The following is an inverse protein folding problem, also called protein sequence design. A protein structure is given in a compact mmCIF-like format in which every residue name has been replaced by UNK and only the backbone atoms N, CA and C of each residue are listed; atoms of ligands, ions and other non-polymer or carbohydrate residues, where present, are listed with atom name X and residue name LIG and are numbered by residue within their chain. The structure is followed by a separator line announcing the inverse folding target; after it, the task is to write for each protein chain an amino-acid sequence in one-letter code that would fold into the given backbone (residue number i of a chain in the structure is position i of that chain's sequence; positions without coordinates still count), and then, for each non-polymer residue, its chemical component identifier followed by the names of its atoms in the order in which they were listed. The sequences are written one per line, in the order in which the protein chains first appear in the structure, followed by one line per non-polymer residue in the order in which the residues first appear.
data_IF_975769241882
#
_entry.id   IF_975769241882
#
_cell.length_a   1.000
_cell.length_b   1.000
_cell.length_c   1.000
_cell.angle_alpha   90.00
_cell.angle_beta   90.00
_cell.angle_gamma   90.00
#
_symmetry.space_group_name_H-M   'P 1'
#
loop_
_entity.id
_entity.type
_entity.pdbx_description
1 polymer ?
#
# COMPACT_ATOMS: atom_id res chain seq x y z
N UNK A 1 -17.44 5.36 4.32
CA UNK A 1 -16.33 4.52 4.43
C UNK A 1 -15.99 3.54 3.11
N UNK A 2 -15.12 3.07 2.51
CA UNK A 2 -14.63 2.47 1.46
C UNK A 2 -15.29 1.07 2.11
N UNK A 3 -15.94 0.48 0.75
CA UNK A 3 -16.45 -1.15 1.34
C UNK A 3 -15.61 -1.73 0.91
N UNK A 4 -15.54 -3.04 1.49
CA UNK A 4 -14.26 -4.03 1.63
C UNK A 4 -14.21 -4.75 0.16
N UNK A 5 -15.75 -5.17 -0.42
CA UNK A 5 -15.57 -5.86 -1.62
C UNK A 5 -16.92 -4.79 -2.21
N UNK A 6 -16.61 -5.10 -3.37
CA UNK A 6 -17.49 -4.49 -4.35
C UNK A 6 -17.61 -5.55 -5.12
N UNK A 7 -19.21 -6.01 -6.21
CA UNK A 7 -19.41 -6.52 -7.02
C UNK A 7 -19.28 -6.25 -8.45
N UNK A 8 -18.91 -6.78 -9.44
CA UNK A 8 -19.32 -6.26 -10.76
C UNK A 8 -20.72 -5.65 -10.38
N UNK A 9 -20.97 -4.40 -11.04
CA UNK A 9 -21.77 -3.31 -11.47
C UNK A 9 -22.39 -4.02 -12.88
N UNK A 10 -23.86 -3.56 -12.95
CA UNK A 10 -24.50 -3.80 -13.76
C UNK A 10 -24.73 -2.75 -15.05
N UNK A 11 -23.52 -1.39 -14.77
CA UNK A 11 -23.94 -0.47 -15.48
C UNK A 11 -22.97 -0.65 -16.41
N UNK A 12 -22.65 -0.18 -17.85
CA UNK A 12 -22.38 -0.36 -18.90
C UNK A 12 -21.83 1.28 -19.22
N UNK A 13 -20.27 1.27 -19.86
CA UNK A 13 -19.68 2.77 -20.39
C UNK A 13 -20.55 2.86 -21.35
N UNK A 14 -20.90 4.20 -22.65
CA UNK A 14 -20.76 4.57 -23.78
C UNK A 14 -19.81 3.99 -24.42
N UNK A 15 -19.74 3.46 -25.58
CA UNK A 15 -18.45 3.10 -26.58
C UNK A 15 -17.92 4.38 -27.10
N UNK A 16 -19.05 5.58 -27.36
CA UNK A 16 -18.77 6.75 -27.70
C UNK A 16 -17.53 7.45 -27.54
N UNK A 17 -16.83 8.29 -28.28
CA UNK A 17 -15.23 8.95 -27.98
C UNK A 17 -16.56 10.26 -27.31
N UNK A 18 -15.86 10.56 -25.61
CA UNK A 18 -16.42 11.69 -24.95
C UNK A 18 -15.15 12.72 -24.49
N UNK A 19 -15.74 14.12 -24.28
CA UNK A 19 -13.95 14.53 -23.76
C UNK A 19 -15.03 15.85 -22.96
N UNK A 20 -14.46 15.56 -21.26
CA UNK A 20 -15.18 17.22 -21.04
C UNK A 20 -14.35 18.39 -21.62
N UNK A 21 -15.30 19.47 -21.80
CA UNK A 21 -14.67 20.75 -21.98
C UNK A 21 -14.67 21.65 -21.29
N UNK A 22 -13.39 21.56 -20.28
CA UNK A 22 -12.87 22.60 -19.30
C UNK A 22 -11.84 23.60 -19.68
N UNK A 23 -11.54 24.24 -18.82
CA UNK A 23 -10.43 25.25 -18.42
C UNK A 23 -9.13 24.08 -18.01
N UNK A 24 -7.65 24.43 -18.99
CA UNK A 24 -6.52 23.73 -19.24
C UNK A 24 -5.99 23.01 -17.07
N UNK A 25 -6.73 24.64 -16.43
CA UNK A 25 -6.10 24.14 -14.62
C UNK A 25 -6.68 23.70 -14.13
N UNK A 26 -8.31 23.26 -14.45
CA UNK A 26 -9.35 22.60 -13.53
C UNK A 26 -8.26 20.76 -13.89
N UNK A 27 -8.93 20.23 -12.65
CA UNK A 27 -8.95 18.83 -12.71
C UNK A 27 -10.03 17.87 -12.50
N UNK A 28 -10.51 17.23 -13.75
CA UNK A 28 -12.03 16.20 -13.79
C UNK A 28 -11.60 15.34 -13.82
N UNK A 29 -12.62 14.43 -13.28
CA UNK A 29 -12.88 12.67 -13.42
C UNK A 29 -14.12 13.01 -13.91
N UNK A 30 -14.60 12.30 -15.12
CA UNK A 30 -15.67 12.37 -15.76
C UNK A 30 -15.87 11.10 -16.63
N UNK A 31 -17.65 9.83 -16.40
CA UNK A 31 -17.48 8.88 -16.64
C UNK A 31 -18.92 8.98 -17.04
N UNK A 32 -19.46 8.40 -18.20
CA UNK A 32 -20.36 8.18 -19.20
C UNK A 32 -20.89 6.58 -19.50
N UNK A 33 -22.34 6.80 -18.52
CA UNK A 33 -22.87 5.43 -18.49
C UNK A 33 -23.73 4.99 -19.26
N UNK A 34 -24.51 4.25 -20.47
CA UNK A 34 -25.31 4.04 -21.34
C UNK A 34 -26.71 3.71 -20.42
N UNK A 35 -27.33 4.60 -20.82
CA UNK A 35 -28.72 4.12 -20.35
C UNK A 35 -30.11 3.64 -21.46
N UNK A 36 -29.17 4.21 -22.86
CA UNK A 36 -30.53 3.88 -23.57
C UNK A 36 -30.04 4.43 -24.89
N UNK A 37 -30.41 3.69 -25.93
CA UNK A 37 -29.75 4.63 -27.95
C UNK A 37 -29.73 6.25 -27.38
N UNK A 38 -30.27 6.98 -26.75
CA UNK A 38 -30.33 8.36 -26.83
C UNK A 38 -30.07 9.02 -25.32
N UNK A 39 -29.67 8.40 -24.19
CA UNK A 39 -30.20 8.89 -23.11
C UNK A 39 -28.62 7.88 -22.46
N UNK A 40 -27.95 8.47 -21.78
CA UNK A 40 -26.50 8.69 -21.04
C UNK A 40 -26.94 8.93 -19.35
N UNK A 41 -25.83 8.32 -18.32
CA UNK A 41 -25.79 9.27 -17.37
C UNK A 41 -24.34 9.83 -16.90
N UNK A 42 -24.26 10.97 -16.38
CA UNK A 42 -23.33 11.08 -16.67
C UNK A 42 -22.48 11.64 -15.52
N UNK A 43 -21.41 11.11 -14.64
CA UNK A 43 -20.88 11.16 -13.04
C UNK A 43 -19.63 11.96 -13.46
N UNK A 44 -19.61 13.38 -12.68
CA UNK A 44 -18.20 14.26 -12.98
C UNK A 44 -18.05 14.36 -11.31
N UNK A 45 -16.34 14.49 -11.47
CA UNK A 45 -15.75 14.65 -9.86
C UNK A 45 -15.01 15.74 -10.23
N UNK A 46 -14.65 16.79 -9.02
CA UNK A 46 -13.34 17.78 -9.08
C UNK A 46 -12.66 16.57 -8.14
N UNK A 47 -11.16 16.95 -9.12
CA UNK A 47 -10.61 16.27 -7.96
C UNK A 47 -9.16 17.10 -7.43
N UNK A 48 -8.92 18.28 -7.96
CA UNK A 48 -8.07 19.10 -7.09
C UNK A 48 -8.67 20.38 -6.52
N UNK A 49 -10.25 20.52 -5.75
CA UNK A 49 -10.93 21.00 -5.15
C UNK A 49 -11.57 20.13 -4.34
N UNK A 50 -12.19 20.61 -3.11
CA UNK A 50 -13.15 20.37 -2.22
C UNK A 50 -14.46 21.03 -2.62
N UNK A 51 -14.54 22.17 -3.07
CA UNK A 51 -15.75 22.91 -3.71
C UNK A 51 -16.21 22.40 -5.13
N UNK A 52 -17.70 22.90 -5.45
CA UNK A 52 -17.52 22.67 -6.71
C UNK A 52 -17.16 23.60 -8.24
N UNK A 53 -18.11 23.89 -8.82
CA UNK A 53 -17.35 24.58 -10.03
C UNK A 53 -18.57 25.78 -10.54
N UNK A 54 -18.54 26.97 -10.72
CA UNK A 54 -18.93 28.01 -11.07
C UNK A 54 -18.76 28.03 -12.73
N UNK A 55 -18.09 28.01 -13.65
CA UNK A 55 -17.88 27.87 -14.66
C UNK A 55 -19.16 26.62 -15.48
N UNK A 56 -19.51 26.80 -16.78
CA UNK A 56 -20.16 26.06 -16.97
C UNK A 56 -19.32 25.33 -18.07
N UNK A 57 -19.13 23.63 -17.15
CA UNK A 57 -18.82 22.95 -17.68
C UNK A 57 -19.92 22.19 -18.96
N UNK A 58 -19.08 21.54 -20.29
CA UNK A 58 -19.72 21.19 -21.47
C UNK A 58 -19.04 19.72 -21.79
N UNK A 59 -19.69 18.58 -22.04
CA UNK A 59 -19.29 17.39 -22.51
C UNK A 59 -19.69 17.16 -23.99
N UNK A 60 -18.46 16.95 -24.43
CA UNK A 60 -18.63 16.37 -25.73
C UNK A 60 -18.22 15.09 -25.64
N UNK A 61 -19.46 14.46 -26.55
CA UNK A 61 -20.26 13.17 -26.98
C UNK A 61 -20.05 13.10 -28.47
N UNK A 62 -19.04 12.46 -29.01
CA UNK A 62 -18.77 12.63 -30.60
C UNK A 62 -18.77 13.81 -31.12
N UNK A 63 -19.61 14.40 -32.02
CA UNK A 63 -19.68 15.93 -32.22
C UNK A 63 -21.03 16.46 -31.19
N UNK A 64 -21.46 16.07 -30.43
CA UNK A 64 -23.14 16.78 -29.87
C UNK A 64 -22.00 17.36 -28.66
N UNK A 65 -22.50 19.01 -28.30
CA UNK A 65 -22.22 19.27 -27.11
C UNK A 65 -23.26 19.19 -26.16
N UNK A 66 -23.66 18.91 -24.70
CA UNK A 66 -24.46 18.93 -23.74
C UNK A 66 -23.39 19.86 -23.00
N UNK A 67 -24.88 20.42 -21.76
CA UNK A 67 -24.27 21.39 -20.74
C UNK A 67 -24.75 20.37 -19.74
N UNK A 68 -23.59 20.48 -18.90
CA UNK A 68 -23.29 19.67 -17.58
C UNK A 68 -23.59 21.15 -16.30
N UNK A 69 -23.22 22.44 -16.87
CA UNK A 69 -24.08 23.28 -15.85
C UNK A 69 -22.53 23.41 -14.75
N UNK A 70 -22.90 24.14 -13.86
CA UNK A 70 -22.37 24.23 -12.56
C UNK A 70 -22.91 23.24 -11.48
N UNK A 71 -21.87 23.20 -10.50
CA UNK A 71 -22.21 22.40 -8.98
C UNK A 71 -21.72 23.11 -7.81
N UNK A 72 -22.37 22.94 -6.99
CA UNK A 72 -22.04 23.28 -5.60
C UNK A 72 -20.77 22.31 -4.64
N UNK A 73 -21.05 21.12 -5.14
CA UNK A 73 -20.36 20.45 -4.62
C UNK A 73 -19.01 19.77 -5.53
N UNK A 74 -18.11 19.00 -5.11
CA UNK A 74 -17.01 18.88 -6.01
C UNK A 74 -17.56 17.54 -6.16
N UNK A 75 -18.70 17.07 -7.26
CA UNK A 75 -19.54 15.82 -7.97
C UNK A 75 -20.48 16.60 -8.53
N UNK A 76 -21.05 15.86 -9.61
CA UNK A 76 -22.43 16.06 -9.91
C UNK A 76 -22.73 14.72 -10.94
N UNK A 77 -24.25 14.04 -10.57
CA UNK A 77 -24.61 12.90 -11.25
C UNK A 77 -26.09 13.75 -11.90
N UNK A 78 -25.73 13.27 -13.47
CA UNK A 78 -26.93 13.71 -13.97
C UNK A 78 -27.67 12.66 -15.00
N UNK A 79 -28.80 12.60 -15.72
CA UNK A 79 -28.86 12.02 -16.39
C UNK A 79 -29.40 12.80 -17.80
N UNK A 80 -28.93 12.40 -19.27
CA UNK A 80 -28.65 13.79 -20.65
C UNK A 80 -29.59 13.03 -21.44
N UNK A 81 -30.21 13.68 -21.91
CA UNK A 81 -30.88 13.33 -23.74
C UNK A 81 -29.46 13.18 -24.52
N UNK A 82 -29.31 12.93 -25.94
CA UNK A 82 -28.59 12.89 -26.73
C UNK A 82 -29.26 13.16 -27.65
N UNK A 83 -28.52 13.49 -29.07
CA UNK A 83 -28.49 13.69 -30.77
C UNK A 83 -28.13 12.46 -30.80
N UNK A 84 -27.01 12.19 -30.61
CA UNK A 84 -26.30 11.21 -31.51
C UNK A 84 -26.65 9.97 -31.00
N UNK A 85 -26.78 8.95 -31.75
CA UNK A 85 -26.72 7.51 -31.00
C UNK A 85 -25.53 6.85 -29.98
N UNK A 86 -26.11 6.16 -29.08
CA UNK A 86 -24.89 6.11 -28.23
C UNK A 86 -24.85 4.36 -28.25
N UNK A 87 -23.55 4.21 -28.16
CA UNK A 87 -23.14 2.95 -28.23
C UNK A 87 -22.90 1.79 -27.11
N UNK A 88 -22.60 0.80 -26.17
CA UNK A 88 -22.11 0.09 -25.19
C UNK A 88 -20.93 0.06 -25.75
N UNK A 89 -20.12 -0.32 -24.47
CA UNK A 89 -18.32 -0.17 -24.57
C UNK A 89 -18.07 -2.02 -24.25
N UNK A 90 -17.26 -2.22 -25.23
CA UNK A 90 -17.28 -3.79 -25.44
C UNK A 90 -16.51 -4.23 -24.55
N UNK A 91 -16.97 -5.31 -23.73
CA UNK A 91 -15.98 -5.57 -22.72
C UNK A 91 -15.37 -6.97 -23.15
N UNK A 92 -14.09 -6.96 -23.41
CA UNK A 92 -13.27 -7.88 -24.32
C UNK A 92 -12.70 -9.03 -22.89
N UNK A 93 -12.39 -10.25 -23.49
CA UNK A 93 -12.32 -11.17 -22.54
C UNK A 93 -10.98 -11.00 -22.40
N UNK A 94 -10.23 -11.47 -20.90
CA UNK A 94 -8.85 -11.57 -21.06
C UNK A 94 -8.65 -12.11 -19.84
N UNK A 95 -7.12 -12.74 -19.76
CA UNK A 95 -6.57 -14.06 -19.00
C UNK A 95 -6.57 -13.41 -17.26
N UNK A 96 -5.90 -11.92 -17.26
CA UNK A 96 -6.08 -11.12 -16.09
C UNK A 96 -7.29 -11.10 -15.05
N UNK A 97 -7.58 -11.38 -13.91
CA UNK A 97 -8.90 -11.47 -13.52
C UNK A 97 -9.18 -10.08 -13.36
N UNK A 98 -10.42 -10.03 -13.40
CA UNK A 98 -11.27 -8.63 -13.14
C UNK A 98 -11.72 -8.48 -12.01
N UNK A 99 -10.14 -8.11 -11.23
CA UNK A 99 -10.68 -7.78 -9.46
C UNK A 99 -9.29 -6.52 -9.40
N UNK A 100 -9.91 -5.59 -9.13
CA UNK A 100 -9.29 -4.39 -8.47
C UNK A 100 -8.96 -4.58 -7.19
N UNK A 101 -7.50 -4.40 -6.57
CA UNK A 101 -7.03 -4.65 -5.29
C UNK A 101 -6.19 -3.28 -4.78
N UNK A 102 -6.52 -2.87 -3.86
CA UNK A 102 -6.37 -1.71 -2.93
C UNK A 102 -5.79 -2.06 -1.19
N UNK A 103 -4.77 -1.52 -1.10
CA UNK A 103 -4.85 -1.92 0.60
C UNK A 103 -4.50 -0.56 1.53
N UNK A 104 -5.02 -0.04 2.44
CA UNK A 104 -4.49 0.99 3.18
C UNK A 104 -4.99 0.72 5.01
N UNK A 105 -4.01 1.75 5.67
CA UNK A 105 -4.41 1.22 7.46
C UNK A 105 -6.43 1.59 7.76
N UNK A 106 -6.86 2.27 6.95
CA UNK A 106 -7.73 1.99 7.40
C UNK A 106 -9.16 2.36 6.38
N UNK A 107 -10.29 2.17 6.17
CA UNK A 107 -11.51 2.27 5.25
C UNK A 107 -12.14 3.57 5.48
N UNK A 108 -11.71 4.66 6.15
CA UNK A 108 -12.08 5.60 6.30
C UNK A 108 -11.44 6.80 5.43
N UNK A 109 -11.76 7.50 4.33
CA UNK A 109 -10.88 8.21 3.79
C UNK A 109 -10.68 9.70 4.53
N UNK A 110 -9.28 10.26 3.86
CA UNK A 110 -9.03 10.99 4.92
C UNK A 110 -9.43 12.72 4.92
N UNK A 111 -10.02 12.78 3.50
CA UNK A 111 -10.87 13.96 3.02
C UNK A 111 -11.07 13.01 1.85
N UNK A 112 -12.37 14.32 1.09
CA UNK A 112 -13.63 14.39 -0.26
C UNK A 112 -12.26 13.84 -0.97
N UNK A 113 -11.68 14.14 -1.32
CA UNK A 113 -10.02 14.37 -2.50
C UNK A 113 -9.86 12.92 -2.36
N UNK A 114 -9.37 11.50 -1.47
CA UNK A 114 -9.28 10.82 -1.12
C UNK A 114 -9.99 9.62 -1.15
N UNK A 115 -11.44 10.01 -1.35
CA UNK A 115 -12.79 9.12 -1.53
C UNK A 115 -12.98 9.45 -2.98
N UNK A 116 -13.02 10.52 -3.54
CA UNK A 116 -12.84 10.52 -5.11
C UNK A 116 -11.74 9.85 -5.95
N UNK A 117 -10.50 9.80 -5.55
CA UNK A 117 -9.57 8.75 -6.08
C UNK A 117 -9.80 7.69 -5.98
N UNK A 118 -10.29 6.80 -4.83
CA UNK A 118 -10.86 5.50 -4.77
C UNK A 118 -12.07 5.47 -6.17
N UNK A 119 -13.13 6.38 -5.85
CA UNK A 119 -14.06 6.47 -6.99
C UNK A 119 -13.70 6.23 -8.37
N UNK A 120 -12.80 6.62 -8.52
CA UNK A 120 -12.38 6.87 -10.06
C UNK A 120 -11.78 5.13 -10.49
N UNK A 121 -11.70 4.68 -9.70
CA UNK A 121 -11.00 2.91 -10.17
C UNK A 121 -12.68 2.70 -10.32
N UNK A 122 -13.47 2.71 -9.36
CA UNK A 122 -14.98 1.80 -9.63
C UNK A 122 -15.72 2.36 -10.21
N UNK A 123 -15.65 3.56 -10.78
CA UNK A 123 -16.60 4.30 -11.80
C UNK A 123 -16.11 3.98 -13.16
N UNK A 124 -14.72 3.75 -13.50
CA UNK A 124 -14.34 3.21 -14.78
C UNK A 124 -14.28 1.97 -15.19
N UNK A 125 -14.46 1.54 -13.92
CA UNK A 125 -14.35 -0.25 -14.56
C UNK A 125 -15.92 -1.20 -13.61
N UNK A 126 -16.85 -0.49 -14.23
CA UNK A 126 -18.37 -1.55 -13.49
C UNK A 126 -17.75 -2.55 -13.50
N UNK A 127 -17.74 -2.98 -14.80
CA UNK A 127 -16.87 -4.63 -15.03
C UNK A 127 -16.20 -4.97 -13.72
N UNK A 128 -14.99 -4.62 -13.00
CA UNK A 128 -14.24 -4.73 -12.05
C UNK A 128 -14.53 -5.49 -10.52
N UNK A 129 -14.65 -6.32 -10.02
CA UNK A 129 -14.74 -6.67 -8.47
C UNK A 129 -14.09 -5.07 -8.01
N UNK A 130 -14.42 -5.14 -6.96
CA UNK A 130 -13.27 -4.57 -6.42
C UNK A 130 -13.15 -4.59 -4.66
N UNK A 131 -11.75 -4.58 -4.17
CA UNK A 131 -11.50 -5.26 -2.43
C UNK A 131 -10.41 -4.69 -2.51
N UNK A 132 -10.98 -4.30 -0.92
CA UNK A 132 -10.01 -3.21 -0.04
C UNK A 132 -9.50 -4.15 1.07
N UNK A 133 -7.94 -3.89 1.20
CA UNK A 133 -7.56 -4.56 2.85
C UNK A 133 -7.44 -3.88 3.65
N UNK A 134 -7.94 -3.71 5.06
CA UNK A 134 -7.09 -3.29 5.61
C UNK A 134 -5.82 -4.09 6.50
N UNK A 135 -5.07 -3.30 7.65
CA UNK A 135 -3.89 -4.11 8.13
C UNK A 135 -4.29 -5.57 8.60
N UNK A 136 -5.47 -5.57 9.03
CA UNK A 136 -6.09 -6.65 9.83
C UNK A 136 -6.17 -8.15 8.73
N UNK A 137 -7.32 -7.68 7.73
CA UNK A 137 -7.44 -8.21 6.61
C UNK A 137 -6.44 -8.63 5.57
N UNK A 138 -4.88 -7.94 5.36
CA UNK A 138 -3.83 -8.17 4.79
C UNK A 138 -3.14 -9.28 5.41
N UNK A 139 -3.26 -9.32 7.04
CA UNK A 139 -2.93 -10.12 7.80
C UNK A 139 -3.46 -11.46 7.69
N UNK A 140 -4.68 -11.70 7.77
CA UNK A 140 -5.58 -12.67 7.97
C UNK A 140 -6.06 -13.23 6.20
N UNK A 141 -5.18 -12.57 5.19
CA UNK A 141 -5.32 -13.17 4.10
C UNK A 141 -3.97 -14.32 4.07
N UNK A 142 -2.87 -13.36 4.60
CA UNK A 142 -1.60 -14.27 5.10
C UNK A 142 -1.90 -15.22 5.38
N UNK A 143 -2.62 -15.37 6.55
CA UNK A 143 -2.67 -16.41 7.71
C UNK A 143 -3.63 -17.72 6.97
N UNK A 144 -4.18 -17.34 6.23
CA UNK A 144 -5.04 -18.31 5.49
C UNK A 144 -4.61 -19.35 4.01
N UNK A 145 -3.67 -18.39 3.11
CA UNK A 145 -3.46 -18.99 2.12
C UNK A 145 -2.18 -19.35 2.06
N UNK A 146 -1.11 -19.17 3.05
CA UNK A 146 0.35 -19.24 3.58
C UNK A 146 0.67 -19.79 4.39
N UNK A 147 2.24 -20.56 4.44
CA UNK A 147 2.15 -21.36 5.81
C UNK A 147 2.86 -20.02 6.63
N UNK A 148 3.05 -20.20 7.40
CA UNK A 148 3.51 -19.87 9.17
C UNK A 148 4.29 -18.51 8.62
N UNK A 149 5.49 -19.38 8.20
CA UNK A 149 6.67 -18.27 8.06
C UNK A 149 6.33 -17.67 7.03
N UNK A 150 5.53 -16.74 5.78
CA UNK A 150 5.15 -15.97 5.48
C UNK A 150 4.72 -14.83 6.07
N UNK A 151 3.52 -15.17 7.18
CA UNK A 151 2.97 -14.21 7.78
C UNK A 151 4.14 -13.48 9.01
N UNK A 152 5.24 -14.88 9.60
CA UNK A 152 6.04 -14.20 10.39
C UNK A 152 7.17 -13.15 9.78
N UNK A 153 7.42 -13.38 8.41
CA UNK A 153 8.12 -12.40 8.08
C UNK A 153 6.72 -11.14 7.62
N UNK A 154 5.54 -11.12 7.37
CA UNK A 154 4.61 -10.14 7.56
C UNK A 154 4.52 -9.16 8.67
N UNK A 155 4.61 -9.97 9.74
CA UNK A 155 4.57 -9.65 11.30
C UNK A 155 5.57 -8.83 11.53
N UNK A 156 7.32 -9.47 11.60
CA UNK A 156 8.16 -8.88 11.81
C UNK A 156 8.65 -7.67 10.75
N UNK A 157 7.93 -7.33 10.25
CA UNK A 157 8.40 -5.61 9.54
C UNK A 157 7.51 -4.98 10.34
N UNK A 158 8.08 -3.71 10.10
CA UNK A 158 7.43 -2.65 11.00
C UNK A 158 6.91 -1.88 10.05
N UNK A 159 7.17 -1.02 9.05
CA UNK A 159 6.68 -0.38 8.16
C UNK A 159 6.04 -0.60 7.40
N UNK A 160 4.61 0.40 7.25
CA UNK A 160 3.26 -0.24 6.05
C UNK A 160 3.88 -0.47 5.24
N UNK A 161 4.74 0.06 4.10
CA UNK A 161 4.95 -0.07 3.38
C UNK A 161 5.82 -0.96 2.65
N UNK A 162 6.30 -1.63 3.84
CA UNK A 162 6.74 -2.80 3.33
C UNK A 162 6.08 -3.98 3.40
N UNK A 163 4.92 -3.80 4.39
CA UNK A 163 4.00 -4.96 4.55
C UNK A 163 2.95 -4.81 3.14
N UNK A 164 3.08 -4.09 2.88
CA UNK A 164 2.09 -3.73 1.24
C UNK A 164 2.97 -3.98 -0.06
N UNK A 165 4.32 -4.12 0.14
CA UNK A 165 4.89 -4.63 -0.82
C UNK A 165 4.70 -6.73 -0.54
N UNK A 166 5.03 -6.90 0.62
CA UNK A 166 5.18 -8.14 0.97
C UNK A 166 3.27 -8.60 0.23
N UNK A 167 2.39 -8.18 0.64
CA UNK A 167 1.06 -8.54 0.72
C UNK A 167 0.70 -8.16 -0.70
N UNK A 168 0.86 -7.59 -1.49
CA UNK A 168 0.55 -7.57 -3.15
C UNK A 168 1.18 -8.49 -3.54
N UNK A 169 2.21 -9.48 -3.30
CA UNK A 169 2.54 -10.44 -3.54
C UNK A 169 2.01 -12.04 -3.60
N UNK A 170 2.22 -11.50 -1.81
CA UNK A 170 0.78 -13.02 -1.81
C UNK A 170 -0.81 -12.60 -2.26
N UNK A 171 -1.07 -11.86 -2.61
CA UNK A 171 -2.44 -11.86 -3.34
C UNK A 171 -2.42 -11.82 -5.03
N UNK A 172 -1.16 -11.28 -5.53
CA UNK A 172 -0.96 -11.95 -6.83
C UNK A 172 -1.08 -13.15 -7.15
N UNK A 173 -0.36 -14.02 -6.12
CA UNK A 173 0.15 -14.96 -6.27
C UNK A 173 -1.21 -15.90 -6.13
N UNK A 174 -1.89 -15.82 -5.47
CA UNK A 174 -3.20 -16.48 -5.36
C UNK A 174 -4.19 -16.56 -6.11
N UNK A 175 -4.53 -15.50 -6.59
CA UNK A 175 -5.78 -14.71 -7.21
C UNK A 175 -5.31 -13.67 -8.38
N UNK A 176 -4.53 -13.58 -9.01
CA UNK A 176 -4.29 -12.49 -9.67
C UNK A 176 -4.02 -11.05 -9.57
N UNK A 177 -4.73 -10.77 -10.58
CA UNK A 177 -5.61 -9.56 -10.66
C UNK A 177 -5.29 -7.48 -10.93
N UNK A 178 -5.74 -7.44 -10.22
CA UNK A 178 -4.98 -5.68 -10.68
C UNK A 178 -4.90 -4.67 -9.38
N UNK A 179 -3.26 -5.17 -9.05
CA UNK A 179 -3.17 -4.00 -7.95
C UNK A 179 -2.62 -2.72 -7.78
N UNK A 180 -3.38 -1.88 -7.33
CA UNK A 180 -2.77 -0.49 -7.51
C UNK A 180 -2.79 0.20 -5.85
N UNK A 181 -1.95 1.08 -6.03
CA UNK A 181 -2.02 2.20 -4.95
C UNK A 181 -2.92 2.90 -4.36
N UNK A 182 -3.30 2.79 -2.70
CA UNK A 182 -5.04 2.94 -3.15
C UNK A 182 -4.84 4.85 -2.67
N UNK A 183 -4.27 5.70 -2.95
CA UNK A 183 -4.59 7.14 -2.83
C UNK A 183 -4.33 7.46 -4.31
N UNK A 184 -4.11 6.81 -5.47
CA UNK A 184 -4.05 7.10 -6.71
C UNK A 184 -5.17 7.76 -7.34
N UNK A 185 -5.30 7.97 -8.65
CA UNK A 185 -6.43 8.50 -9.36
C UNK A 185 -5.75 7.98 -10.62
N UNK A 186 -7.18 6.68 -10.93
CA UNK A 186 -7.31 6.28 -12.56
C UNK A 186 -7.95 7.27 -12.98
N UNK A 187 -7.27 7.41 -14.58
CA UNK A 187 -7.45 8.72 -15.45
C UNK A 187 -7.83 7.89 -16.30
N UNK A 188 -8.21 6.59 -16.68
CA UNK A 188 -8.44 5.84 -17.81
C UNK A 188 -8.89 4.03 -17.86
N UNK A 189 -9.45 3.60 -18.39
CA UNK A 189 -10.10 2.31 -18.06
C UNK A 189 -9.15 1.32 -18.28
N UNK A 190 -9.11 0.13 -17.33
CA UNK A 190 -8.19 -0.74 -17.11
C UNK A 190 -8.21 -2.07 -18.85
N UNK A 191 -9.69 -1.51 -19.22
CA UNK A 191 -10.03 -2.41 -20.69
C UNK A 191 -8.67 -1.70 -21.58
N UNK A 192 -8.69 -0.24 -21.70
CA UNK A 192 -8.47 0.13 -22.58
C UNK A 192 -6.20 0.19 -22.17
N UNK A 193 -5.84 -0.87 -21.89
CA UNK A 193 -4.87 -0.76 -20.88
C UNK A 193 -4.81 -2.64 -21.38
N UNK A 194 -5.44 -3.40 -20.64
CA UNK A 194 -5.33 -4.96 -20.67
C UNK A 194 -5.65 -5.33 -21.94
N UNK A 195 -4.44 -5.90 -22.41
CA UNK A 195 -5.25 -6.68 -24.00
C UNK A 195 -5.47 -8.30 -23.73
N UNK A 196 -6.15 -9.25 -24.23
CA UNK A 196 -6.50 -10.32 -24.12
C UNK A 196 -5.24 -11.19 -23.83
N UNK A 197 -4.35 -11.24 -24.16
CA UNK A 197 -3.37 -12.49 -24.07
C UNK A 197 -2.50 -11.54 -22.96
N UNK A 198 -2.54 -10.92 -22.64
CA UNK A 198 -1.41 -10.11 -21.51
C UNK A 198 -1.30 -11.42 -20.24
N UNK A 199 -0.22 -11.97 -19.88
CA UNK A 199 -0.23 -12.42 -18.46
C UNK A 199 0.38 -11.55 -17.30
N UNK A 200 0.64 -10.16 -17.70
CA UNK A 200 1.29 -9.49 -16.97
C UNK A 200 0.83 -8.05 -17.47
N UNK A 201 0.79 -6.67 -16.39
CA UNK A 201 1.06 -5.79 -17.03
C UNK A 201 1.42 -4.95 -15.92
N UNK A 202 3.11 -4.64 -15.73
CA UNK A 202 3.82 -3.75 -14.57
C UNK A 202 4.15 -2.58 -15.38
N UNK A 203 4.80 -1.63 -14.77
CA UNK A 203 4.85 -0.54 -14.65
C UNK A 203 6.97 -0.20 -14.62
N UNK A 204 7.73 0.39 -15.62
CA UNK A 204 8.60 1.02 -15.63
C UNK A 204 8.84 2.21 -14.47
N UNK A 205 9.67 1.76 -13.71
CA UNK A 205 9.95 2.91 -12.57
C UNK A 205 10.80 3.73 -13.26
N UNK A 206 11.38 5.23 -11.93
CA UNK A 206 12.01 6.16 -12.65
C UNK A 206 13.60 5.33 -12.79
N UNK A 207 14.04 5.14 -11.63
CA UNK A 207 15.15 4.11 -11.76
C UNK A 207 15.06 2.97 -12.92
N UNK A 208 16.26 3.22 -13.96
CA UNK A 208 16.22 1.96 -14.83
C UNK A 208 16.24 0.70 -14.28
N UNK A 209 16.76 0.40 -13.24
CA UNK A 209 16.68 -0.79 -12.74
C UNK A 209 15.79 -0.95 -11.79
N UNK A 210 14.53 -0.36 -11.92
CA UNK A 210 12.97 -1.19 -11.02
C UNK A 210 12.41 -0.84 -11.70
N UNK A 211 11.10 -1.51 -11.01
CA UNK A 211 9.77 -1.55 -11.81
C UNK A 211 8.48 -0.89 -10.32
N UNK A 212 8.25 -0.41 -11.32
CA UNK A 212 7.38 1.10 -10.31
C UNK A 212 6.10 -0.25 -9.18
N UNK A 213 6.32 -1.34 -8.48
CA UNK A 213 5.61 -2.11 -7.72
C UNK A 213 3.91 -1.37 -7.05
N UNK A 214 3.86 -0.20 -6.67
CA UNK A 214 2.21 0.10 -7.19
C UNK A 214 1.58 -0.10 -8.03
N UNK A 215 2.00 -0.32 -9.07
CA UNK A 215 0.85 -0.52 -9.98
C UNK A 215 1.59 -2.17 -10.76
N UNK A 216 0.70 -3.24 -10.14
CA UNK A 216 1.06 -4.46 -10.77
C UNK A 216 -0.13 -5.46 -11.04
N UNK A 217 -0.59 -5.68 -12.31
CA UNK A 217 -1.50 -6.67 -12.67
C UNK A 217 -0.61 -8.02 -13.34
N UNK A 218 -1.32 -8.67 -12.91
CA UNK A 218 -0.94 -10.15 -13.56
C UNK A 218 -1.96 -11.86 -13.40
N UNK A 219 -1.74 -12.57 -13.64
CA UNK A 219 -2.35 -13.74 -13.28
C UNK A 219 -2.11 -14.74 -12.62
N UNK A 220 -3.17 -15.14 -11.81
CA UNK A 220 -2.70 -16.15 -10.87
C UNK A 220 -1.63 -17.01 -10.77
N UNK A 221 -0.77 -17.90 -9.81
CA UNK A 221 0.73 -18.75 -9.99
C UNK A 221 1.66 -17.54 -11.29
N UNK A 222 1.96 -16.57 -11.05
CA UNK A 222 2.60 -16.23 -11.73
C UNK A 222 4.22 -16.68 -11.10
N UNK A 223 4.86 -17.04 -12.05
CA UNK A 223 6.57 -17.58 -11.40
C UNK A 223 6.96 -16.66 -10.97
N UNK A 224 7.49 -15.06 -12.04
CA UNK A 224 8.11 -14.09 -11.32
C UNK A 224 7.23 -13.51 -9.85
N UNK A 225 6.20 -13.46 -9.94
CA UNK A 225 5.93 -12.56 -8.71
C UNK A 225 5.67 -14.04 -7.36
N UNK A 226 5.74 -15.03 -7.97
CA UNK A 226 6.30 -15.78 -6.60
C UNK A 226 7.22 -15.63 -6.56
N UNK A 227 8.53 -16.03 -7.10
CA UNK A 227 9.78 -15.27 -7.25
C UNK A 227 10.06 -14.06 -6.07
N UNK A 228 9.48 -13.13 -6.43
CA UNK A 228 9.82 -11.94 -5.81
C UNK A 228 9.04 -12.46 -4.15
N UNK A 229 7.77 -13.02 -4.09
CA UNK A 229 7.61 -13.45 -2.79
C UNK A 229 8.19 -14.16 -2.07
N UNK A 230 9.08 -15.30 -2.79
CA UNK A 230 9.85 -16.41 -1.91
C UNK A 230 11.20 -15.81 -1.05
N UNK A 231 11.79 -14.63 -2.16
CA UNK A 231 13.12 -13.85 -2.02
C UNK A 231 12.86 -13.20 -1.03
N UNK A 232 11.25 -12.14 -1.13
CA UNK A 232 11.31 -11.01 0.06
C UNK A 232 11.08 -11.85 1.34
N UNK A 233 10.75 -13.01 1.69
CA UNK A 233 10.48 -13.60 2.90
C UNK A 233 11.75 -14.33 2.92
N UNK A 234 12.73 -14.55 2.48
CA UNK A 234 14.24 -14.94 2.94
C UNK A 234 15.01 -13.68 3.18
N UNK A 235 15.10 -12.93 2.70
CA UNK A 235 15.45 -11.85 2.72
C UNK A 235 15.05 -11.35 4.07
N UNK A 236 13.65 -11.19 4.67
CA UNK A 236 12.83 -10.52 5.83
C UNK A 236 13.69 -11.44 7.24
N UNK A 237 13.71 -12.92 6.62
CA UNK A 237 14.01 -13.77 7.82
C UNK A 237 15.61 -13.59 7.69
N UNK A 238 16.59 -13.27 7.13
CA UNK A 238 17.68 -13.05 7.49
C UNK A 238 17.86 -11.71 7.53
N UNK A 239 16.70 -10.74 8.39
CA UNK A 239 17.33 -9.42 8.54
C UNK A 239 18.10 -8.77 7.32
N UNK A 240 17.86 -8.71 6.39
CA UNK A 240 18.21 -8.66 5.13
C UNK A 240 17.96 -6.77 5.38
N UNK A 241 19.05 -5.70 4.92
CA UNK A 241 18.64 -4.50 4.52
C UNK A 241 19.38 -3.34 2.99
N UNK A 242 20.21 -4.97 2.41
CA UNK A 242 20.94 -4.85 1.11
C UNK A 242 21.04 -3.42 1.06
N UNK A 243 21.40 -2.73 0.11
CA UNK A 243 21.77 -1.26 -0.45
C UNK A 243 20.94 -0.01 -0.60
N UNK A 244 19.62 -0.17 -0.73
CA UNK A 244 18.40 0.50 -0.24
C UNK A 244 17.10 0.21 0.15
N UNK A 245 16.26 0.56 0.17
CA UNK A 245 15.07 0.26 1.13
C UNK A 245 14.66 -0.60 -0.16
N UNK A 246 14.47 -0.06 -1.41
CA UNK A 246 13.65 -0.43 -2.12
C UNK A 246 14.10 -2.32 -2.70
N UNK A 247 15.51 -2.94 -2.09
CA UNK A 247 15.87 -3.94 -2.13
C UNK A 247 15.22 -4.73 -1.23
N UNK A 248 14.81 -4.35 -0.16
CA UNK A 248 13.98 -5.56 0.65
C UNK A 248 12.23 -6.27 0.14
N UNK A 249 11.30 -5.52 -0.19
CA UNK A 249 10.53 -6.12 -1.09
C UNK A 249 10.27 -5.36 -2.40
N UNK A 250 10.55 -4.03 -2.31
CA UNK A 250 10.24 -3.24 -3.43
C UNK A 250 10.40 -3.38 -4.73
N UNK A 251 10.55 -1.92 -5.42
CA UNK A 251 10.61 -1.68 -6.81
C UNK A 251 11.91 -2.86 -7.49
N UNK A 252 12.93 -2.73 -6.57
CA UNK A 252 14.25 -3.35 -6.95
C UNK A 252 13.97 -5.26 -7.28
N UNK A 253 13.01 -4.96 -6.11
CA UNK A 253 13.34 -7.03 -5.61
C UNK A 253 12.64 -6.57 -6.86
N UNK A 254 11.19 -6.41 -7.50
CA UNK A 254 10.75 -6.79 -8.89
C UNK A 254 11.03 -7.40 -9.62
N UNK A 255 12.07 -5.65 -10.01
CA UNK A 255 12.86 -5.65 -11.42
C UNK A 255 13.45 -6.80 -11.38
N UNK A 256 14.68 -7.15 -10.76
CA UNK A 256 14.80 -8.35 -10.64
C UNK A 256 14.58 -10.29 -11.02
N UNK A 257 13.29 -10.30 -10.65
CA UNK A 257 12.11 -11.14 -11.37
C UNK A 257 11.63 -10.86 -12.20
N UNK A 258 11.57 -9.86 -12.81
CA UNK A 258 10.48 -9.49 -13.62
C UNK A 258 10.77 -8.63 -14.40
N UNK A 259 11.95 -8.12 -14.99
CA UNK A 259 12.48 -6.84 -16.10
C UNK A 259 12.08 -7.39 -17.17
N UNK A 260 12.16 -8.83 -17.71
CA UNK A 260 11.67 -9.68 -18.59
C UNK A 260 10.31 -9.50 -19.19
N UNK A 261 9.22 -9.00 -18.22
CA UNK A 261 7.75 -9.31 -18.33
C UNK A 261 7.63 -7.80 -19.18
N UNK A 262 6.10 -7.81 -19.61
CA UNK A 262 5.98 -6.67 -20.37
C UNK A 262 5.44 -5.34 -19.22
N UNK A 263 6.30 -4.28 -19.42
CA UNK A 263 6.10 -3.36 -19.11
C UNK A 263 5.62 -1.90 -20.04
N UNK A 264 4.32 -2.22 -20.46
CA UNK A 264 3.72 -0.50 -20.85
C UNK A 264 3.41 0.21 -19.82
N UNK A 265 3.35 0.65 -18.84
CA UNK A 265 2.93 1.57 -18.33
C UNK A 265 4.74 2.17 -17.52
N UNK A 266 4.53 3.41 -17.84
CA UNK A 266 5.81 4.43 -17.35
C UNK A 266 5.59 5.13 -16.31
N UNK A 267 6.60 5.12 -14.90
CA UNK A 267 6.27 6.30 -14.29
C UNK A 267 7.31 7.16 -14.65
N UNK A 268 6.55 8.46 -14.73
CA UNK A 268 7.44 9.69 -14.99
C UNK A 268 7.62 10.65 -14.05
N UNK A 269 8.86 11.85 -13.94
CA UNK A 269 8.71 13.00 -12.96
C UNK A 269 7.39 13.45 -12.86
N UNK A 270 7.21 14.63 -12.43
CA UNK A 270 5.58 14.91 -12.61
C UNK A 270 4.19 14.23 -11.67
N UNK A 271 4.21 13.10 -11.13
CA UNK A 271 3.89 12.32 -10.10
C UNK A 271 2.72 11.36 -11.30
N UNK A 272 3.15 11.06 -12.29
CA UNK A 272 2.12 10.80 -13.18
C UNK A 272 2.76 9.15 -13.74
N UNK A 273 1.59 8.24 -13.61
CA UNK A 273 2.19 7.17 -14.36
C UNK A 273 0.95 6.64 -16.05
N UNK A 274 2.03 7.01 -16.93
CA UNK A 274 1.72 7.05 -18.71
C UNK A 274 1.32 5.39 -19.53
N UNK A 275 0.57 5.64 -20.16
CA UNK A 275 0.23 4.39 -21.35
C UNK A 275 0.20 4.82 -22.52
N UNK A 276 0.93 4.56 -23.24
CA UNK A 276 1.34 5.39 -24.74
C UNK A 276 1.06 6.93 -24.94
N UNK A 277 2.50 6.78 -23.46
CA UNK A 277 2.73 8.62 -23.75
C UNK A 277 1.49 9.92 -23.04
N UNK A 278 0.23 8.96 -22.64
CA UNK A 278 -0.55 9.66 -22.04
C UNK A 278 -0.96 9.44 -20.46
N UNK A 279 -1.29 10.50 -19.73
CA UNK A 279 -1.47 10.17 -18.40
C UNK A 279 -2.46 8.76 -18.38
N UNK A 280 -2.07 8.03 -17.86
CA UNK A 280 -2.83 6.77 -16.95
C UNK A 280 -3.91 6.46 -15.58
N UNK A 281 -2.47 7.34 -14.71
CA UNK A 281 -2.79 7.03 -13.66
C UNK A 281 -1.90 8.63 -12.96
N UNK A 282 -2.51 9.58 -11.83
CA UNK A 282 -2.16 10.19 -11.09
C UNK A 282 -1.74 9.93 -9.68
N UNK A 283 -0.23 10.01 -9.39
CA UNK A 283 0.22 9.38 -8.15
C UNK A 283 0.12 10.24 -7.08
N UNK A 284 -0.80 11.51 -7.22
CA UNK A 284 -0.65 12.30 -5.80
C UNK A 284 -1.91 13.16 -6.27
N UNK A 285 -2.99 13.62 -5.04
CA UNK A 285 -3.91 14.95 -5.33
C UNK A 285 -3.72 16.00 -4.13
N UNK A 286 -4.12 16.72 -4.30
CA UNK A 286 -3.92 17.82 -3.08
C UNK A 286 -4.88 17.50 -1.70
N UNK A 287 -3.80 17.63 -0.82
CA UNK A 287 -4.08 16.88 0.90
C UNK A 287 -3.46 15.39 0.83
N UNK A 288 -2.82 14.83 -0.26
CA UNK A 288 -2.41 13.89 -0.51
C UNK A 288 -1.65 13.39 0.51
N UNK A 289 -1.01 14.21 1.39
CA UNK A 289 -0.13 14.03 2.17
C UNK A 289 -0.58 14.16 3.52
N UNK A 290 -1.59 14.43 3.38
CA UNK A 290 -2.34 14.77 4.64
C UNK A 290 -2.81 14.07 5.96
N UNK A 291 -2.36 13.90 7.30
CA UNK A 291 -2.98 12.48 7.78
C UNK A 291 -1.86 12.58 9.04
N UNK A 292 -1.82 11.64 9.74
CA UNK A 292 -0.42 11.29 10.82
C UNK A 292 0.88 10.78 10.36
N UNK A 293 1.54 11.24 10.27
CA UNK A 293 2.65 11.15 9.97
C UNK A 293 3.81 9.88 10.86
N UNK A 294 3.56 8.99 10.02
CA UNK A 294 3.79 7.51 10.42
C UNK A 294 5.73 7.67 10.25
N UNK A 295 6.18 7.03 11.17
CA UNK A 295 7.21 7.55 10.40
C UNK A 295 7.77 6.72 9.41
N UNK A 296 8.95 7.51 8.60
CA UNK A 296 8.43 7.32 7.33
C UNK A 296 9.12 6.16 6.99
N UNK A 297 9.04 4.75 6.33
CA UNK A 297 10.10 3.08 6.00
C UNK A 297 11.54 3.73 5.59
N UNK A 298 12.01 4.87 4.81
CA UNK A 298 12.98 5.38 4.57
C UNK A 298 14.06 5.57 5.95
N UNK A 299 13.74 6.15 6.89
CA UNK A 299 13.88 6.28 8.11
C UNK A 299 14.20 5.27 8.82
N UNK A 300 13.46 4.51 8.80
CA UNK A 300 13.44 2.76 9.54
C UNK A 300 14.35 2.13 8.81
N UNK A 301 15.07 2.41 7.70
CA UNK A 301 16.02 1.79 7.04
C UNK A 301 16.72 2.38 7.42
N UNK A 302 17.40 3.46 7.12
CA UNK A 302 18.63 4.49 7.64
C UNK A 302 19.07 3.98 8.88
N UNK A 303 18.36 4.08 9.72
CA UNK A 303 18.37 3.79 11.38
C UNK A 303 17.80 2.02 11.72
N UNK A 304 18.67 1.11 10.96
CA UNK A 304 18.46 -0.27 11.12
C UNK A 304 17.30 -0.39 11.71
N UNK A 305 16.00 -0.57 11.38
CA UNK A 305 14.65 -0.59 12.39
C UNK A 305 13.45 -0.73 11.55
N UNK A 306 13.89 -1.71 10.34
CA UNK A 306 12.43 -2.33 9.86
C UNK A 306 11.87 -3.37 10.66
N UNK A 307 12.75 -3.58 11.48
CA UNK A 307 12.59 -5.22 11.98
C UNK A 307 12.55 -5.55 13.17
N UNK A 308 11.24 -5.90 13.65
CA UNK A 308 11.25 -6.39 15.30
C UNK A 308 11.71 -7.15 15.55
N UNK A 309 12.23 -6.85 16.74
CA UNK A 309 13.68 -7.71 17.28
C UNK A 309 13.19 -8.93 18.20
N UNK A 310 11.63 -9.30 18.51
CA UNK A 310 11.37 -10.56 18.82
C UNK A 310 9.62 -10.80 18.31
N UNK A 311 9.25 -12.03 18.13
CA UNK A 311 8.29 -12.24 18.03
C UNK A 311 7.60 -13.25 18.98
N UNK A 312 6.73 -13.03 20.21
CA UNK A 312 6.20 -14.15 20.67
C UNK A 312 5.16 -14.43 20.75
N UNK A 313 4.58 -15.56 20.37
CA UNK A 313 3.18 -16.27 20.71
C UNK A 313 3.31 -16.44 22.40
N UNK A 314 2.21 -16.22 22.40
CA UNK A 314 1.18 -16.60 23.89
C UNK A 314 -0.20 -15.96 24.24
N UNK A 315 -0.72 -17.25 24.55
CA UNK A 315 -2.83 -16.85 24.81
C UNK A 315 -3.49 -16.39 24.10
N UNK A 316 -3.15 -16.68 22.27
CA UNK A 316 -3.97 -16.23 21.34
C UNK A 316 -3.22 -14.98 20.75
N UNK A 317 -2.46 -14.30 21.35
CA UNK A 317 -1.72 -13.34 20.80
C UNK A 317 -0.18 -13.43 20.20
N UNK A 318 0.15 -12.79 19.23
CA UNK A 318 1.62 -12.58 19.12
C UNK A 318 1.90 -11.18 19.70
N UNK A 319 2.75 -11.08 20.14
CA UNK A 319 3.69 -10.05 20.64
C UNK A 319 5.19 -9.79 19.98
N UNK A 320 5.11 -8.23 19.49
CA UNK A 320 6.10 -7.85 18.98
C UNK A 320 7.01 -7.00 19.55
N UNK A 321 7.91 -7.15 19.99
CA UNK A 321 9.08 -6.09 20.51
C UNK A 321 9.68 -5.30 20.08
N UNK A 322 9.58 -4.13 20.53
CA UNK A 322 10.74 -2.97 19.78
C UNK A 322 11.15 -2.48 21.52
N UNK A 323 13.04 -2.36 20.72
CA UNK A 323 13.47 -1.63 21.98
C UNK A 323 13.07 -0.51 21.11
N UNK A 324 12.70 0.73 22.06
CA UNK A 324 12.67 1.93 21.85
C UNK A 324 13.70 3.12 22.09
N UNK A 325 15.05 2.51 22.74
CA UNK A 325 16.76 2.88 23.12
C UNK A 325 17.02 2.79 21.93
N UNK A 326 16.55 2.73 20.99
CA UNK A 326 16.97 3.43 18.96
C UNK A 326 17.64 4.77 19.01
N UNK A 327 17.18 5.68 19.88
CA UNK A 327 16.91 7.12 19.78
C UNK A 327 18.78 8.02 20.58
N UNK A 328 19.32 7.34 21.24
CA UNK A 328 20.46 7.52 21.53
C UNK A 328 21.87 6.68 21.22
N UNK A 329 21.54 5.47 20.81
CA UNK A 329 22.58 4.75 20.11
C UNK A 329 23.15 5.11 18.75
N UNK A 330 22.00 5.11 17.66
CA UNK A 330 21.83 5.24 16.55
C UNK A 330 22.58 6.86 16.58
N UNK A 331 22.60 7.98 17.39
CA UNK A 331 22.90 8.97 16.69
C UNK A 331 24.39 8.90 17.02
N UNK A 332 24.88 8.56 17.74
CA UNK A 332 26.47 7.92 17.93
C UNK A 332 27.14 7.30 16.83
N UNK A 333 26.37 6.36 16.21
CA UNK A 333 26.62 5.21 15.38
C UNK A 333 26.44 5.88 13.88
N UNK A 334 25.44 6.89 13.67
CA UNK A 334 25.82 7.87 12.49
C UNK A 334 26.38 9.17 12.47
N UNK A 335 26.92 9.51 13.60
CA UNK A 335 27.76 10.33 14.03
C UNK A 335 29.02 9.85 13.42
N UNK A 336 29.36 8.19 14.11
CA UNK A 336 30.54 7.60 13.31
C UNK A 336 30.32 6.57 12.43
N UNK A 337 29.74 6.80 11.64
CA UNK A 337 29.66 6.67 10.14
C UNK A 337 29.75 7.82 9.44
N UNK A 338 29.58 8.70 9.66
CA UNK A 338 29.58 10.42 9.05
C UNK A 338 31.35 10.81 9.15
N UNK A 339 31.75 10.51 10.01
CA UNK A 339 33.05 10.30 10.82
C UNK A 339 34.31 9.71 10.08
N UNK A 340 34.16 9.35 8.56
CA UNK A 340 35.23 8.85 8.26
C UNK A 340 36.61 9.61 8.27
N UNK A 341 37.47 9.54 9.43
CA UNK A 341 38.92 10.28 9.24
C UNK A 341 39.58 9.89 9.90
N UNK A 342 40.42 8.82 9.96
CA UNK A 342 41.74 8.08 10.56
C UNK A 342 42.26 8.18 11.81
N UNK A 343 42.31 7.17 12.32
CA UNK A 343 42.39 6.84 13.67
C UNK A 343 41.49 6.49 14.74
N UNK A 344 41.10 5.11 15.29
CA UNK A 344 41.99 4.09 16.25
C UNK A 344 41.23 2.48 15.82
N UNK A 345 41.99 1.63 15.82
CA UNK A 345 41.72 0.27 15.70
C UNK A 345 41.60 -0.33 16.63
N UNK A 346 42.22 0.04 18.22
CA UNK A 346 41.83 -0.65 19.21
C UNK A 346 41.00 -0.24 20.02
N UNK A 347 40.19 0.98 20.24
CA UNK A 347 39.23 1.32 20.91
C UNK A 347 37.68 0.46 20.10
N UNK A 348 37.67 0.78 18.75
CA UNK A 348 36.86 0.23 18.24
C UNK A 348 36.89 -1.62 19.06
N UNK A 349 37.54 -2.17 19.13
CA UNK A 349 37.87 -3.78 19.21
C UNK A 349 37.44 -4.30 20.44
N UNK A 350 37.71 -3.09 21.48
CA UNK A 350 36.88 -3.32 22.97
C UNK A 350 35.47 -2.57 22.94
N UNK A 351 35.16 -1.53 22.46
CA UNK A 351 33.72 -1.29 22.12
C UNK A 351 33.34 -1.99 21.48
N UNK A 352 33.51 -2.97 20.58
CA UNK A 352 32.63 -3.94 19.75
C UNK A 352 32.82 -5.07 20.51
N UNK A 353 33.48 -5.39 21.49
CA UNK A 353 33.60 -6.38 22.23
C UNK A 353 32.46 -5.91 23.58
N UNK A 354 32.58 -4.56 23.83
CA UNK A 354 31.39 -4.78 24.88
C UNK A 354 30.10 -4.61 24.30
N UNK A 355 29.57 -4.20 22.92
CA UNK A 355 28.29 -3.88 21.91
C UNK A 355 28.25 -6.00 22.13
N UNK A 356 29.38 -6.73 21.64
CA UNK A 356 28.89 -7.94 21.30
C UNK A 356 28.44 -8.81 22.61
N UNK A 357 29.05 -8.19 23.98
CA UNK A 357 28.26 -8.57 24.96
C UNK A 357 26.78 -8.16 25.25
N UNK A 358 26.61 -7.53 24.93
CA UNK A 358 24.84 -6.70 24.88
C UNK A 358 24.51 -6.92 23.52
N UNK A 359 24.89 -8.41 22.61
CA UNK A 359 23.96 -8.36 21.11
C UNK A 359 23.07 -9.22 21.49
N UNK A 360 22.98 -10.49 22.96
CA UNK A 360 21.56 -10.85 23.15
C UNK A 360 20.40 -9.85 23.44
N UNK A 361 19.55 -9.77 22.44
CA UNK A 361 18.08 -8.91 22.97
C UNK A 361 17.52 -9.60 24.13
N UNK A 362 17.23 -8.82 25.23
CA UNK A 362 16.78 -9.66 26.22
C UNK A 362 15.26 -9.97 25.83
N UNK A 363 15.51 -11.49 26.75
CA UNK A 363 14.29 -12.52 26.10
C UNK A 363 13.10 -12.37 26.55
N UNK A 364 11.88 -12.40 26.57
CA UNK A 364 10.75 -12.00 27.33
C UNK A 364 9.53 -13.73 26.75
N UNK A 365 9.17 -13.82 28.31
CA UNK A 365 7.70 -14.52 27.49
C UNK A 365 6.63 -13.97 28.10
N UNK A 366 5.67 -13.66 27.71
CA UNK A 366 4.16 -13.19 27.45
C UNK A 366 3.33 -13.74 28.58
N UNK A 367 2.41 -13.72 28.57
CA UNK A 367 1.07 -14.55 29.71
C UNK A 367 -0.19 -13.47 29.49
N UNK A 368 -1.31 -13.54 29.36
CA UNK A 368 -2.44 -12.68 29.53
C UNK A 368 -3.68 -13.09 30.30
N UNK A 369 -3.53 -12.16 31.48
CA UNK A 369 -4.46 -12.89 32.29
C UNK A 369 -5.04 -11.72 32.92
N UNK A 370 -6.54 -11.65 33.11
CA UNK A 370 -7.69 -10.92 33.67
C UNK A 370 -7.48 -9.31 32.98
N UNK A 371 -7.33 -9.57 31.94
CA UNK A 371 -7.14 -8.28 30.46
C UNK A 371 -5.68 -7.64 31.00
N UNK A 372 -4.96 -7.94 31.63
CA UNK A 372 -3.69 -7.42 31.50
C UNK A 372 -2.55 -8.39 30.70
N UNK A 373 -1.33 -7.88 30.24
CA UNK A 373 -0.23 -8.34 29.92
C UNK A 373 0.93 -8.60 30.86
N UNK A 374 1.06 -9.75 31.49
CA UNK A 374 2.61 -10.03 32.11
C UNK A 374 3.92 -10.20 31.13
N UNK A 375 5.20 -9.72 31.96
CA UNK A 375 6.13 -10.16 30.84
C UNK A 375 7.28 -10.32 32.00
N UNK A 376 7.75 -11.25 31.44
CA UNK A 376 9.02 -11.94 32.12
C UNK A 376 10.24 -11.75 31.73
N UNK A 377 11.22 -11.29 32.01
CA UNK A 377 12.80 -11.75 31.35
C UNK A 377 13.29 -12.92 31.75
N UNK A 378 13.31 -13.65 30.51
CA UNK A 378 13.94 -15.18 30.89
C UNK A 378 15.51 -15.50 30.67
N UNK A 379 16.28 -14.33 29.87
CA UNK A 379 17.76 -14.28 29.96
C UNK A 379 18.33 -14.25 31.31
N UNK A 380 17.37 -13.33 31.87
CA UNK A 380 18.02 -12.78 33.41
C UNK A 380 17.17 -12.85 34.52
N UNK A 381 16.10 -14.19 34.79
CA UNK A 381 15.01 -14.08 35.50
C UNK A 381 15.41 -13.22 36.93
N UNK A 382 14.09 -13.00 37.64
CA UNK A 382 14.38 -11.88 38.72
C UNK A 382 14.87 -10.40 38.66
N UNK A 383 15.17 -10.03 37.37
CA UNK A 383 15.60 -8.63 37.02
C UNK A 383 14.50 -7.92 35.97
N UNK A 384 14.52 -7.27 35.86
CA UNK A 384 13.53 -6.10 34.74
C UNK A 384 14.29 -5.87 33.16
N UNK A 385 14.00 -5.21 32.56
CA UNK A 385 14.68 -4.93 31.14
C UNK A 385 15.05 -3.30 31.26
N UNK A 386 16.29 -2.85 30.93
CA UNK A 386 17.37 -2.30 30.98
C UNK A 386 17.10 -0.87 29.95
N UNK A 387 15.94 -1.43 28.96
CA UNK A 387 15.66 -0.79 27.51
C UNK A 387 14.45 -0.06 27.14
N UNK A 388 13.62 0.79 27.03
CA UNK A 388 12.47 1.22 27.25
C UNK A 388 11.87 0.39 26.09
N UNK A 389 10.49 -0.23 26.32
CA UNK A 389 10.00 -1.01 25.47
C UNK A 389 8.79 -0.91 24.79
N UNK A 390 8.48 -1.06 23.71
CA UNK A 390 7.14 -1.03 23.17
C UNK A 390 6.64 -2.23 22.71
N UNK A 391 5.49 -2.40 22.48
CA UNK A 391 4.74 -3.95 22.09
C UNK A 391 3.91 -3.66 20.99
N UNK A 392 4.00 -4.06 20.35
CA UNK A 392 2.69 -4.10 18.89
C UNK A 392 1.78 -5.76 19.66
N UNK A 393 0.96 -5.91 19.72
CA UNK A 393 0.23 -6.83 20.58
C UNK A 393 -0.87 -7.55 19.17
N UNK A 394 -0.76 -8.34 18.51
CA UNK A 394 -1.62 -8.68 17.88
C UNK A 394 -2.77 -9.94 17.76
N UNK A 395 -3.91 -9.99 18.58
CA UNK A 395 -4.84 -10.69 18.29
C UNK A 395 -4.73 -12.20 17.23
N UNK A 396 -4.50 -13.04 17.49
CA UNK A 396 -4.18 -14.30 15.97
C UNK A 396 -5.46 -14.55 15.55
N UNK A 397 -6.97 -14.68 15.80
CA UNK A 397 -7.72 -15.44 15.13
C UNK A 397 -7.98 -13.98 14.64
N UNK A 398 -8.36 -12.45 15.01
CA UNK A 398 -8.98 -11.44 14.56
C UNK A 398 -8.02 -10.09 13.61
N UNK A 399 -6.59 -10.70 13.81
CA UNK A 399 -5.62 -9.72 13.08
C UNK A 399 -5.57 -8.68 13.93
N UNK A 400 -6.54 -8.08 15.04
CA UNK A 400 -6.36 -6.40 15.78
C UNK A 400 -5.34 -6.32 16.20
N UNK A 401 -4.65 -5.71 16.09
CA UNK A 401 -3.09 -4.77 16.99
C UNK A 401 -3.35 -3.54 18.29
N UNK A 402 -2.83 -3.83 19.24
CA UNK A 402 -2.97 -2.82 19.76
C UNK A 402 -1.03 -2.46 20.10
N UNK A 403 -1.14 -1.08 20.97
CA UNK A 403 0.06 -1.00 21.15
C UNK A 403 0.02 -0.52 22.53
N UNK A 404 1.07 -1.16 23.46
CA UNK A 404 1.74 -1.05 24.87
C UNK A 404 2.98 -0.25 24.52
N UNK A 405 3.12 0.63 25.57
CA UNK A 405 4.37 1.37 26.38
C UNK A 405 4.70 1.27 27.74
N UNK A 406 6.23 0.61 27.64
CA UNK A 406 6.50 -0.65 28.86
C UNK A 406 7.23 0.68 29.43
N UNK A 407 7.94 1.48 28.50
CA UNK A 407 9.28 2.01 29.74
C UNK A 407 9.98 1.08 30.22
N UNK A 408 11.33 1.20 30.66
CA UNK A 408 12.56 0.96 31.08
C UNK A 408 11.81 0.08 32.82
N UNK A 409 12.04 -0.95 32.92
CA UNK A 409 12.30 -1.46 34.63
C UNK A 409 13.13 -1.92 35.47
N UNK A 410 13.58 -1.98 36.27
CA UNK A 410 14.69 -2.37 36.85
C UNK A 410 14.36 -3.77 38.08
N UNK A 411 12.65 -3.81 38.35
CA UNK A 411 12.41 -4.80 38.90
C UNK A 411 11.92 -5.85 37.78
N UNK A 412 10.96 -7.13 38.08
CA UNK A 412 10.39 -7.72 37.38
C UNK A 412 8.89 -6.93 37.49
N UNK A 413 8.15 -6.67 36.59
CA UNK A 413 6.69 -5.70 36.22
C UNK A 413 6.09 -6.42 35.34
N UNK A 414 5.13 -6.23 35.76
CA UNK A 414 3.59 -6.47 35.63
C UNK A 414 3.12 -5.32 34.33
N UNK A 415 3.20 -5.63 33.35
CA UNK A 415 2.65 -4.65 32.34
C UNK A 415 0.88 -4.20 32.23
N UNK A 416 0.27 -3.84 32.80
CA UNK A 416 -1.33 -3.67 32.88
C UNK A 416 -1.60 -2.96 31.27
N UNK A 417 -2.06 -3.86 30.27
CA UNK A 417 -2.79 -2.95 29.23
C UNK A 417 -4.02 -2.91 29.72
N UNK A 418 -5.00 -1.79 29.74
CA UNK A 418 -6.43 -1.43 29.44
C UNK A 418 -6.62 -2.31 28.42
N UNK A 419 -8.22 -2.56 28.37
CA UNK A 419 -8.78 -3.41 26.80
C UNK A 419 -8.72 -1.97 25.93
#
# INVERSE_FOLDING_TARGET
MIPKTMAPRPERLIGNAYQLLKEPVDDFHAVVYFVGERRCRVVVRRLDAFTGWGQFLRLRIDDEVLDIGASETNEKTMELETRVALSVSVIRDQKIPRVIIQTFSTRQPQHPLHYNAFLTFVELNPEYEYRFFDDADCRSFIRRHFPERVLEAYDILKARAFRADLFRYCYLVVHGGCYFDHKYVLRRRLQDLVRPDDDHVLCQDLAPWGLFNSVMLAIPGSDAIRRCLDQAVDQIHARFYGQNALQVTGPDLLWRHANHLNTPLRHVHGRQILFEDRPFISTTFPGYYGGTRHECYGHLWDTKRIYHTQRVRADGYVFLVEPHTDYIMNKELADAVAQKSRLRRVRERNAVRSMEHRLHPARFEFRVADGAVRIERIDRPGHGWDLDLRLSIIHEETSKTCFLHIGTSPEPSVARALP
#
